data_IF_838194379737
#
_entry.id   IF_838194379737
#
_cell.length_a   1.000
_cell.length_b   1.000
_cell.length_c   1.000
_cell.angle_alpha   90.00
_cell.angle_beta   90.00
_cell.angle_gamma   90.00
#
_symmetry.space_group_name_H-M   'P 1'
#
loop_
_entity.id
_entity.type
_entity.pdbx_description
1 polymer ?
#
# COMPACT_ATOMS: atom_id res chain seq x y z
N UNK A 1 -1.35 3.97 16.95
CA UNK A 1 -2.31 2.91 16.14
C UNK A 1 -2.37 3.19 14.77
N UNK A 2 -2.67 1.99 13.76
CA UNK A 2 -2.55 1.99 12.41
C UNK A 2 -4.12 2.50 12.29
N UNK A 3 -4.02 3.27 11.16
CA UNK A 3 -5.17 3.87 10.98
C UNK A 3 -6.31 3.12 10.26
N UNK A 4 -5.82 1.45 9.50
CA UNK A 4 -7.55 0.86 9.17
C UNK A 4 -7.63 -0.02 10.39
N UNK A 5 -6.97 -0.39 11.47
CA UNK A 5 -7.71 -0.71 13.11
C UNK A 5 -8.24 0.63 13.31
N UNK A 6 -8.14 1.92 14.15
CA UNK A 6 -8.91 3.22 14.10
C UNK A 6 -9.87 3.39 13.11
N UNK A 7 -10.42 3.33 11.87
CA UNK A 7 -11.77 3.85 11.47
C UNK A 7 -12.10 2.22 11.50
N UNK A 8 -12.26 1.05 12.33
CA UNK A 8 -12.81 -0.17 12.59
C UNK A 8 -13.63 0.29 14.11
N UNK A 9 -13.12 0.93 15.05
CA UNK A 9 -13.52 1.55 15.75
C UNK A 9 -14.88 2.02 15.54
N UNK A 10 -16.01 1.45 16.52
CA UNK A 10 -17.33 1.57 16.44
C UNK A 10 -17.64 3.11 15.93
N UNK A 11 -17.15 3.91 16.82
CA UNK A 11 -17.91 5.53 17.46
C UNK A 11 -16.82 5.80 16.00
N UNK A 12 -15.79 5.97 15.81
CA UNK A 12 -14.86 5.91 14.40
C UNK A 12 -15.96 5.67 12.99
N UNK A 13 -16.50 4.72 13.04
CA UNK A 13 -16.83 3.92 12.10
C UNK A 13 -18.31 4.93 11.42
N UNK A 14 -19.23 4.57 13.00
CA UNK A 14 -20.14 5.59 12.82
C UNK A 14 -20.42 7.22 12.51
N UNK A 15 -19.43 8.02 12.96
CA UNK A 15 -18.76 8.94 12.92
C UNK A 15 -18.52 9.24 10.91
N UNK A 16 -17.31 8.31 10.25
CA UNK A 16 -17.29 8.29 8.97
C UNK A 16 -18.54 8.25 8.34
N UNK A 17 -19.57 7.07 8.85
CA UNK A 17 -21.28 6.68 8.37
C UNK A 17 -21.75 8.29 7.96
N UNK A 18 -21.59 9.00 9.32
CA UNK A 18 -22.41 10.10 9.71
C UNK A 18 -22.40 11.33 8.39
N UNK A 19 -20.77 11.95 8.12
CA UNK A 19 -20.03 12.78 7.95
C UNK A 19 -19.67 12.58 6.19
N UNK A 20 -19.50 11.68 6.40
CA UNK A 20 -18.60 11.03 4.97
C UNK A 20 -19.60 10.83 4.08
N UNK A 21 -19.86 11.23 3.54
CA UNK A 21 -20.75 10.54 1.93
C UNK A 21 -20.56 9.66 0.96
N UNK A 22 -21.18 8.83 0.72
CA UNK A 22 -20.62 7.52 -0.49
C UNK A 22 -20.28 8.15 -1.69
N UNK A 23 -19.59 8.10 -2.30
CA UNK A 23 -19.97 7.71 -3.77
C UNK A 23 -20.64 6.52 -4.52
N UNK A 24 -21.38 6.67 -5.82
CA UNK A 24 -22.77 5.64 -5.83
C UNK A 24 -21.90 4.97 -6.55
N UNK A 25 -21.67 3.57 -6.33
CA UNK A 25 -21.16 2.40 -7.01
C UNK A 25 -21.50 1.91 -8.25
N UNK A 26 -21.38 2.10 -9.13
CA UNK A 26 -21.85 1.43 -10.72
C UNK A 26 -21.05 0.10 -10.98
N UNK A 27 -19.99 0.17 -10.70
CA UNK A 27 -19.07 -0.88 -11.19
C UNK A 27 -18.76 -2.57 -10.58
N UNK A 28 -19.95 -2.60 -9.64
CA UNK A 28 -19.79 -3.85 -8.91
C UNK A 28 -19.21 -5.08 -9.75
N UNK A 29 -20.43 -5.07 -10.85
CA UNK A 29 -19.83 -5.51 -12.13
C UNK A 29 -18.85 -5.98 -12.89
N UNK A 30 -17.69 -4.86 -12.68
CA UNK A 30 -16.66 -5.39 -13.35
C UNK A 30 -15.87 -6.82 -13.40
N UNK A 31 -15.96 -7.57 -14.24
CA UNK A 31 -15.28 -8.41 -14.83
C UNK A 31 -13.50 -8.61 -13.88
N UNK A 32 -13.34 -10.24 -13.35
CA UNK A 32 -12.57 -10.44 -13.03
C UNK A 32 -11.58 -10.92 -14.46
N UNK A 33 -9.85 -10.13 -14.49
CA UNK A 33 -9.20 -10.39 -15.65
C UNK A 33 -8.18 -11.28 -15.26
N UNK A 34 -7.81 -11.36 -14.07
CA UNK A 34 -6.82 -12.30 -13.89
C UNK A 34 -6.95 -13.04 -12.18
N UNK A 35 -7.84 -14.20 -12.64
CA UNK A 35 -7.71 -15.06 -11.30
C UNK A 35 -7.28 -15.54 -10.78
N UNK A 36 -7.44 -16.07 -9.45
CA UNK A 36 -6.22 -16.40 -8.05
C UNK A 36 -5.68 -18.19 -8.61
N UNK A 37 -4.49 -18.35 -9.05
CA UNK A 37 -3.83 -19.31 -9.34
C UNK A 37 -3.73 -20.04 -7.99
N UNK A 38 -3.78 -19.94 -7.13
CA UNK A 38 -3.24 -20.60 -5.45
C UNK A 38 -3.61 -20.24 -4.24
N UNK A 39 -2.87 -20.53 -3.22
CA UNK A 39 -3.65 -20.86 -1.35
C UNK A 39 -3.31 -19.18 -1.37
N UNK A 40 -2.42 -18.26 -1.69
CA UNK A 40 -1.85 -17.02 -1.05
C UNK A 40 -1.96 -16.09 -1.52
N UNK A 41 -3.47 -15.58 -1.98
CA UNK A 41 -4.10 -14.32 -2.48
C UNK A 41 -3.40 -13.05 -1.75
N UNK A 42 -3.05 -13.18 -0.29
CA UNK A 42 -2.75 -11.76 0.67
C UNK A 42 -1.12 -11.78 0.24
N UNK A 43 -0.40 -12.72 0.08
CA UNK A 43 0.84 -12.82 -0.44
C UNK A 43 1.03 -12.32 -1.77
N UNK A 44 0.33 -12.87 -2.56
CA UNK A 44 0.49 -12.34 -4.08
C UNK A 44 -0.39 -10.90 -4.12
N UNK A 45 -1.03 -10.60 -3.38
CA UNK A 45 -1.37 -8.59 -3.28
C UNK A 45 0.01 -8.11 -2.75
N UNK A 46 0.54 -8.78 -1.58
CA UNK A 46 1.89 -7.49 -1.27
C UNK A 46 3.17 -8.05 -2.42
N UNK A 47 2.93 -8.61 -3.03
CA UNK A 47 4.11 -9.33 -4.44
C UNK A 47 3.76 -8.17 -5.31
N UNK A 48 2.39 -8.00 -5.80
CA UNK A 48 2.20 -7.44 -6.71
C UNK A 48 2.69 -5.85 -6.42
N UNK A 49 2.35 -5.30 -5.11
CA UNK A 49 2.29 -3.90 -4.93
C UNK A 49 3.99 -3.61 -4.90
N UNK A 50 4.96 -4.61 -4.22
CA UNK A 50 6.11 -4.24 -4.48
C UNK A 50 6.58 -4.40 -6.24
N UNK A 51 6.29 -5.21 -7.02
CA UNK A 51 6.78 -4.88 -8.27
C UNK A 51 5.71 -3.89 -8.82
N UNK A 52 4.53 -3.48 -8.97
CA UNK A 52 4.40 -2.46 -8.75
C UNK A 52 5.11 -0.88 -8.99
N UNK A 53 5.08 -1.03 -7.60
CA UNK A 53 6.48 0.07 -7.09
C UNK A 53 7.83 0.24 -7.78
N UNK A 54 8.21 -0.84 -8.16
CA UNK A 54 9.67 -1.28 -8.76
C UNK A 54 9.69 -1.26 -10.52
N UNK A 55 8.14 -0.79 -11.17
CA UNK A 55 7.84 -0.86 -12.24
C UNK A 55 7.51 0.51 -12.61
N UNK A 56 7.04 1.56 -11.39
CA UNK A 56 7.09 2.78 -11.47
C UNK A 56 8.31 3.47 -11.07
N UNK A 57 9.33 3.02 -10.31
CA UNK A 57 10.45 3.36 -10.40
C UNK A 57 11.22 3.27 -11.44
N UNK A 58 11.00 2.43 -11.98
CA UNK A 58 12.02 1.65 -13.23
C UNK A 58 11.34 3.06 -14.54
N UNK A 59 10.15 3.37 -14.66
CA UNK A 59 9.82 4.59 -15.85
C UNK A 59 9.47 6.20 -15.07
N UNK A 60 10.21 6.16 -13.89
CA UNK A 60 9.93 7.18 -13.03
C UNK A 60 11.15 7.45 -12.27
N UNK A 61 12.60 7.38 -12.59
CA UNK A 61 13.64 7.20 -11.68
C UNK A 61 13.66 8.11 -10.29
N UNK A 62 13.19 9.57 -10.92
CA UNK A 62 12.95 10.38 -9.71
C UNK A 62 11.29 10.71 -8.89
N UNK A 63 10.71 9.21 -8.52
CA UNK A 63 9.93 9.11 -7.79
C UNK A 63 10.14 8.78 -6.11
N UNK A 64 9.70 9.59 -5.45
CA UNK A 64 10.11 9.45 -4.20
C UNK A 64 9.86 8.31 -3.15
N UNK A 65 10.86 7.29 -3.14
CA UNK A 65 10.51 5.91 -2.54
C UNK A 65 11.15 6.16 -1.12
N UNK A 66 11.30 5.14 -0.47
CA UNK A 66 11.18 4.82 1.16
C UNK A 66 12.12 3.13 1.44
N UNK A 67 12.52 2.94 2.69
CA UNK A 67 12.92 1.56 2.66
C UNK A 67 11.77 0.87 2.26
N UNK A 68 12.07 -0.36 2.25
CA UNK A 68 11.21 -1.58 2.21
C UNK A 68 10.32 -2.31 3.86
N UNK A 69 9.17 -2.10 3.48
CA UNK A 69 9.11 -2.31 5.19
C UNK A 69 9.56 -4.09 5.55
N UNK A 70 9.87 -4.73 4.02
CA UNK A 70 10.83 -5.69 4.46
C UNK A 70 12.36 -6.18 5.59
N UNK A 71 12.49 -4.81 5.05
CA UNK A 71 13.77 -4.38 5.62
C UNK A 71 13.70 -3.97 7.51
N UNK A 72 12.53 -3.62 7.96
CA UNK A 72 12.32 -3.40 9.15
C UNK A 72 11.51 -4.60 9.79
N UNK A 73 11.55 -5.72 8.92
CA UNK A 73 11.19 -6.98 9.03
C UNK A 73 12.43 -7.76 9.44
N UNK A 74 13.00 -7.71 8.94
CA UNK A 74 14.56 -8.18 9.17
C UNK A 74 15.42 -7.46 10.18
N UNK A 75 15.03 -6.34 10.84
CA UNK A 75 15.98 -5.68 11.34
C UNK A 75 15.24 -6.31 12.82
N UNK A 76 14.05 -6.17 12.75
CA UNK A 76 13.05 -6.53 13.94
C UNK A 76 13.53 -8.40 13.93
N UNK A 77 13.36 -8.94 13.17
CA UNK A 77 13.69 -10.69 13.33
C UNK A 77 15.24 -10.82 14.05
N UNK A 78 16.01 -9.76 13.33
CA UNK A 78 17.54 -10.10 13.93
C UNK A 78 17.48 -9.53 15.38
N UNK A 79 16.71 -8.97 15.88
CA UNK A 79 16.99 -8.73 17.50
C UNK A 79 16.05 -9.98 17.98
N UNK A 80 14.97 -10.69 17.35
CA UNK A 80 13.96 -11.07 18.71
C UNK A 80 14.72 -12.94 18.08
N UNK A 81 15.26 -13.10 16.86
CA UNK A 81 16.01 -14.85 16.97
C UNK A 81 17.70 -14.41 16.86
N UNK A 82 18.49 -13.05 17.87
CA UNK A 82 19.37 -12.91 17.71
C UNK A 82 20.77 -14.68 17.71
N UNK A 83 20.07 -15.33 18.76
CA UNK A 83 20.82 -16.65 19.05
C UNK A 83 20.90 -17.70 17.24
N UNK A 84 20.04 -18.03 17.32
CA UNK A 84 20.02 -17.88 15.67
C UNK A 84 20.50 -17.39 14.41
N UNK A 85 22.18 -17.33 14.92
CA UNK A 85 22.90 -16.79 13.82
C UNK A 85 22.95 -17.02 12.34
N UNK A 86 23.01 -18.09 11.79
CA UNK A 86 22.78 -19.13 10.88
C UNK A 86 21.78 -18.62 9.88
N UNK A 87 20.34 -19.19 10.99
CA UNK A 87 18.95 -18.35 10.18
C UNK A 87 19.24 -16.65 9.68
N UNK A 88 19.51 -16.00 10.83
CA UNK A 88 19.56 -14.47 9.99
C UNK A 88 20.31 -14.43 9.45
N UNK A 89 21.89 -14.77 9.43
CA UNK A 89 22.81 -15.03 8.50
C UNK A 89 22.03 -15.14 6.77
N UNK A 90 21.53 -16.09 6.52
CA UNK A 90 20.81 -16.54 5.38
C UNK A 90 19.65 -15.78 4.70
N UNK A 91 19.04 -15.46 6.43
CA UNK A 91 18.10 -13.92 6.09
C UNK A 91 18.40 -12.76 4.94
N UNK A 92 19.51 -12.49 5.77
CA UNK A 92 20.35 -11.22 5.79
C UNK A 92 21.06 -11.26 4.40
N UNK A 93 21.40 -12.52 3.39
CA UNK A 93 22.00 -13.12 2.69
C UNK A 93 20.84 -12.52 1.34
N UNK A 94 19.76 -13.58 2.28
CA UNK A 94 18.67 -13.98 0.83
C UNK A 94 18.04 -11.86 0.69
N UNK A 95 18.40 -11.15 1.19
CA UNK A 95 17.77 -9.77 1.42
C UNK A 95 19.21 -8.86 0.82
N UNK A 96 20.12 -9.16 0.78
CA UNK A 96 21.16 -8.48 -0.55
C UNK A 96 20.32 -8.96 -1.58
N UNK A 97 20.56 -10.75 -1.86
CA UNK A 97 19.77 -10.46 -3.41
C UNK A 97 18.75 -9.76 -4.23
N UNK A 98 17.94 -9.70 -2.71
CA UNK A 98 16.50 -9.01 -3.68
C UNK A 98 17.46 -7.46 -3.52
N UNK A 99 18.11 -6.78 -3.22
CA UNK A 99 18.57 -5.75 -3.73
C UNK A 99 19.50 -5.81 -4.90
N UNK A 100 20.36 -6.58 -4.96
CA UNK A 100 20.73 -6.91 -6.83
C UNK A 100 19.52 -7.25 -7.54
N UNK A 101 18.35 -8.09 -7.45
CA UNK A 101 17.86 -8.01 -7.88
C UNK A 101 17.33 -6.93 -8.70
N UNK A 102 16.66 -6.06 -7.87
CA UNK A 102 16.15 -4.75 -8.23
C UNK A 102 16.73 -3.99 -8.84
N UNK A 103 17.77 -3.79 -8.81
CA UNK A 103 18.76 -3.07 -8.69
C UNK A 103 19.25 -3.23 -10.32
N UNK A 104 19.34 -4.61 -10.94
CA UNK A 104 19.26 -5.39 -12.21
C UNK A 104 18.53 -5.03 -12.80
N UNK A 105 16.94 -4.88 -12.16
CA UNK A 105 15.52 -4.59 -12.81
C UNK A 105 15.45 -3.01 -13.00
N UNK A 106 15.73 -2.09 -12.15
CA UNK A 106 16.08 -0.71 -12.60
C UNK A 106 16.93 -0.42 -13.67
N UNK A 107 17.80 -1.44 -14.11
CA UNK A 107 19.17 -1.09 -15.22
C UNK A 107 18.27 -1.73 -16.35
N UNK A 108 17.60 -2.41 -16.19
CA UNK A 108 17.10 -3.45 -17.61
C UNK A 108 15.69 -3.17 -17.79
N UNK A 109 14.88 -2.68 -17.11
CA UNK A 109 13.11 -2.93 -17.17
C UNK A 109 12.67 -4.45 -17.16
N UNK A 110 13.43 -5.85 -16.88
CA UNK A 110 13.51 -6.97 -17.39
C UNK A 110 12.78 -7.42 -16.03
N UNK A 111 11.76 -7.94 -15.80
CA UNK A 111 11.08 -8.86 -14.80
C UNK A 111 11.89 -10.43 -14.65
N UNK A 112 13.19 -10.74 -14.61
CA UNK A 112 13.73 -12.00 -14.23
C UNK A 112 12.59 -12.67 -12.91
N UNK A 113 12.79 -13.79 -13.34
CA UNK A 113 12.47 -15.24 -12.04
C UNK A 113 13.01 -15.01 -11.01
N UNK A 114 14.23 -14.89 -10.98
CA UNK A 114 14.67 -14.27 -9.53
C UNK A 114 14.39 -13.19 -9.21
N UNK A 115 13.97 -12.03 -9.81
CA UNK A 115 13.31 -10.85 -9.18
C UNK A 115 12.27 -11.21 -8.28
N UNK A 116 10.75 -11.84 -9.53
CA UNK A 116 10.36 -12.72 -9.01
C UNK A 116 10.09 -13.45 -7.51
N UNK A 117 11.39 -14.60 -6.78
CA UNK A 117 11.68 -14.78 -6.19
C UNK A 117 11.95 -14.33 -5.31
N UNK A 118 12.60 -13.08 -5.32
CA UNK A 118 13.19 -11.95 -4.22
C UNK A 118 11.51 -11.41 -3.43
N UNK A 119 11.15 -10.70 -4.66
CA UNK A 119 9.61 -10.32 -4.16
C UNK A 119 8.87 -11.08 -3.12
N UNK A 120 8.86 -12.17 -3.62
CA UNK A 120 7.38 -13.13 -2.37
C UNK A 120 8.85 -13.42 -1.53
N UNK A 121 9.74 -13.71 -1.34
CA UNK A 121 10.58 -13.39 -0.19
C UNK A 121 10.44 -12.21 0.63
N UNK A 122 10.44 -11.07 0.37
CA UNK A 122 10.34 -9.69 0.91
C UNK A 122 8.58 -9.63 1.37
N UNK A 123 7.84 -10.49 0.90
CA UNK A 123 6.56 -10.37 1.39
C UNK A 123 6.00 -11.08 2.94
N UNK A 124 7.46 -11.67 2.78
CA UNK A 124 7.31 -12.95 4.55
C UNK A 124 8.18 -12.28 5.11
N UNK A 125 9.24 -11.41 4.89
CA UNK A 125 9.72 -10.52 5.47
C UNK A 125 8.73 -9.25 6.31
N UNK A 126 7.53 -8.86 5.43
CA UNK A 126 7.07 -8.25 5.90
C UNK A 126 5.69 -8.76 6.81
N UNK A 127 5.53 -9.66 6.07
CA UNK A 127 4.27 -10.71 6.72
C UNK A 127 4.72 -10.68 8.29
N UNK A 128 6.16 -10.92 8.46
CA UNK A 128 6.66 -10.72 10.03
C UNK A 128 6.43 -9.64 10.59
N UNK A 129 6.70 -8.57 9.72
CA UNK A 129 6.74 -6.90 10.46
C UNK A 129 5.23 -6.85 11.04
N UNK A 130 4.48 -7.09 9.97
CA UNK A 130 2.82 -7.10 10.54
C UNK A 130 2.25 -7.45 11.51
N UNK A 131 2.47 -9.21 11.36
CA UNK A 131 1.79 -9.94 12.35
C UNK A 131 2.87 -10.64 13.68
N UNK A 132 4.07 -10.59 13.07
CA UNK A 132 4.86 -11.28 13.96
C UNK A 132 4.86 -13.25 13.40
N UNK A 133 4.58 -13.17 12.93
CA UNK A 133 4.27 -14.89 12.07
C UNK A 133 5.58 -15.00 11.29
N UNK A 134 6.10 -16.06 11.85
CA UNK A 134 7.53 -16.52 11.21
C UNK A 134 6.25 -17.85 10.37
N UNK A 135 6.75 -18.15 8.43
CA UNK A 135 6.29 -19.04 8.35
C UNK A 135 7.01 -19.75 8.51
N UNK A 136 6.67 -21.24 8.58
CA UNK A 136 7.48 -23.00 8.57
C UNK A 136 7.96 -23.06 7.03
N UNK A 137 7.80 -22.37 6.40
CA UNK A 137 8.32 -22.55 4.76
C UNK A 137 8.77 -21.30 4.30
N UNK A 138 9.56 -20.70 5.17
CA UNK A 138 9.89 -19.16 4.92
C UNK A 138 11.01 -19.06 3.83
N UNK A 139 12.03 -19.85 3.49
CA UNK A 139 12.82 -19.73 2.68
C UNK A 139 12.16 -19.86 0.76
N UNK A 140 10.73 -21.43 0.86
CA UNK A 140 10.21 -21.44 0.16
C UNK A 140 8.94 -20.68 -0.85
N UNK A 141 9.55 -20.52 -2.50
CA UNK A 141 8.77 -20.15 -3.19
C UNK A 141 7.63 -21.00 -3.70
N UNK A 142 6.67 -20.71 -3.84
CA UNK A 142 5.70 -21.66 -4.15
C UNK A 142 5.34 -21.47 -5.87
N UNK A 143 5.51 -21.97 -7.00
CA UNK A 143 4.96 -21.72 -8.40
C UNK A 143 4.12 -20.94 -8.56
N UNK A 144 2.98 -21.53 -8.16
CA UNK A 144 1.52 -20.81 -8.07
C UNK A 144 1.54 -19.17 -7.77
N UNK A 145 2.25 -18.56 -6.58
CA UNK A 145 2.65 -17.69 -6.55
C UNK A 145 2.95 -16.73 -7.34
N UNK A 146 4.17 -17.61 -8.00
CA UNK A 146 5.09 -16.62 -9.08
C UNK A 146 4.21 -16.97 -10.30
N UNK A 147 3.44 -17.74 -10.91
CA UNK A 147 2.24 -17.78 -12.09
C UNK A 147 1.51 -16.85 -12.15
N UNK A 148 0.76 -16.78 -10.61
CA UNK A 148 -0.50 -15.16 -10.47
C UNK A 148 0.30 -14.02 -10.16
N UNK A 149 1.38 -13.95 -9.75
CA UNK A 149 2.25 -12.53 -10.23
C UNK A 149 2.64 -12.18 -11.18
N UNK A 150 3.02 -13.29 -12.19
CA UNK A 150 3.64 -12.84 -13.29
C UNK A 150 1.99 -12.71 -14.36
N UNK A 151 0.85 -13.46 -13.88
CA UNK A 151 -0.63 -13.03 -14.46
C UNK A 151 -1.01 -11.87 -14.61
N UNK A 152 -0.94 -11.13 -13.05
CA UNK A 152 -1.30 -10.34 -12.43
C UNK A 152 -0.44 -8.81 -13.22
N UNK A 153 0.48 -8.94 -13.08
CA UNK A 153 1.50 -7.52 -13.58
C UNK A 153 1.50 -7.65 -15.39
N UNK A 154 1.18 -8.61 -15.57
CA UNK A 154 1.02 -8.93 -17.30
C UNK A 154 -0.01 -7.51 -17.62
N UNK A 155 -1.27 -7.90 -16.86
CA UNK A 155 -2.38 -7.17 -17.73
C UNK A 155 -2.49 -5.45 -17.05
N UNK A 156 -1.58 -4.92 -16.73
CA UNK A 156 -1.66 -3.99 -15.41
C UNK A 156 -1.30 -2.55 -16.69
N UNK A 157 -2.63 -2.09 -17.00
CA UNK A 157 -2.94 -0.89 -17.86
C UNK A 157 -1.67 -0.02 -17.39
N UNK A 158 -0.34 0.18 -17.68
CA UNK A 158 0.48 1.03 -17.14
C UNK A 158 0.27 2.61 -17.38
N UNK A 159 -0.56 3.37 -18.12
CA UNK A 159 -0.92 4.24 -18.79
C UNK A 159 -1.92 4.98 -17.95
N UNK A 160 -2.61 4.00 -16.67
CA UNK A 160 -3.40 4.34 -15.55
C UNK A 160 -1.96 5.13 -14.55
N UNK A 161 -1.36 4.76 -14.63
CA UNK A 161 -0.26 5.18 -13.44
C UNK A 161 0.64 6.04 -14.15
N UNK A 162 0.63 7.04 -15.38
CA UNK A 162 1.37 7.90 -15.91
C UNK A 162 1.54 9.12 -14.99
N UNK A 163 2.78 9.31 -15.04
CA UNK A 163 3.10 10.51 -13.90
C UNK A 163 2.92 12.16 -15.02
N UNK A 164 3.08 12.91 -14.20
CA UNK A 164 3.44 14.47 -14.99
C UNK A 164 4.17 15.21 -14.20
N UNK A 165 3.95 14.97 -13.05
CA UNK A 165 4.64 15.80 -11.71
C UNK A 165 5.68 15.19 -10.97
N UNK A 166 4.43 14.15 -9.94
CA UNK A 166 5.17 13.29 -8.93
C UNK A 166 4.82 12.55 -8.73
N UNK A 167 5.44 11.41 -8.26
CA UNK A 167 5.39 9.88 -7.86
C UNK A 167 5.83 9.87 -6.63
N UNK A 168 4.86 9.31 -5.67
CA UNK A 168 5.43 9.01 -4.58
C UNK A 168 5.05 7.58 -3.85
N UNK A 169 6.19 6.39 -3.66
CA UNK A 169 5.79 5.40 -3.84
C UNK A 169 5.78 4.71 -2.42
N UNK A 170 4.29 4.03 -1.79
CA UNK A 170 4.49 3.66 -0.08
C UNK A 170 4.18 5.25 0.54
N UNK A 171 3.81 5.98 0.12
CA UNK A 171 3.55 7.50 1.18
C UNK A 171 3.70 6.89 2.54
N UNK A 172 4.52 8.08 3.01
CA UNK A 172 4.10 7.95 4.57
C UNK A 172 3.56 9.19 5.09
N UNK A 173 3.04 9.34 6.44
CA UNK A 173 2.25 10.56 6.82
C UNK A 173 3.47 10.60 8.34
N UNK A 174 4.32 10.46 8.55
CA UNK A 174 5.40 10.53 9.41
C UNK A 174 4.67 11.74 10.29
N UNK A 175 4.83 12.44 9.60
CA UNK A 175 4.27 14.07 10.96
C UNK A 175 2.87 13.88 11.03
N UNK A 176 1.82 13.55 10.81
CA UNK A 176 0.55 13.21 11.54
C UNK A 176 0.74 12.05 12.17
N UNK A 177 1.39 10.93 12.16
CA UNK A 177 2.26 10.21 13.12
C UNK A 177 2.63 10.72 14.25
N UNK A 178 3.46 11.80 14.19
CA UNK A 178 4.27 12.32 15.22
C UNK A 178 2.83 13.24 15.94
N UNK A 179 2.06 14.04 15.24
CA UNK A 179 1.00 14.61 15.89
C UNK A 179 -0.09 14.20 16.99
N UNK A 180 -0.29 12.96 15.96
CA UNK A 180 -1.90 11.70 16.71
C UNK A 180 -1.49 10.59 16.90
N UNK A 181 -0.18 10.00 16.87
CA UNK A 181 0.20 8.53 17.17
C UNK A 181 -0.39 7.67 16.02
N UNK A 182 -1.15 8.25 14.91
CA UNK A 182 -1.82 7.23 13.73
C UNK A 182 -1.11 7.28 12.82
N UNK A 183 -0.53 5.92 12.39
CA UNK A 183 0.08 5.59 11.33
C UNK A 183 -0.72 4.83 10.10
N UNK A 184 -0.34 5.58 8.88
CA UNK A 184 -0.89 4.90 7.76
C UNK A 184 0.14 4.88 6.64
N UNK A 185 0.36 3.81 5.49
CA UNK A 185 1.28 3.98 4.57
C UNK A 185 -0.04 3.36 3.33
N UNK A 186 -0.12 4.70 2.74
CA UNK A 186 -0.81 4.27 1.41
C UNK A 186 -0.12 3.67 0.47
N UNK A 187 -0.19 3.33 -0.60
CA UNK A 187 0.35 2.35 -1.18
C UNK A 187 0.84 3.40 -2.69
N UNK A 188 0.07 4.32 -2.98
CA UNK A 188 0.94 5.38 -4.52
C UNK A 188 0.39 6.69 -3.96
N UNK A 189 1.03 7.67 -4.33
CA UNK A 189 0.43 8.82 -5.15
C UNK A 189 1.25 9.34 -6.19
N UNK A 190 0.18 9.69 -7.16
CA UNK A 190 0.51 10.28 -8.42
C UNK A 190 0.14 11.41 -8.93
N UNK A 191 0.82 12.40 -9.07
CA UNK A 191 0.15 14.07 -9.05
C UNK A 191 -1.14 13.96 -8.25
N UNK A 192 -1.70 14.74 -8.14
CA UNK A 192 -3.16 15.08 -7.35
C UNK A 192 -3.70 13.79 -6.86
N UNK A 193 -3.72 12.33 -7.17
CA UNK A 193 -4.19 11.52 -6.84
C UNK A 193 -3.69 10.47 -5.79
N UNK A 194 -3.66 10.17 -4.61
CA UNK A 194 -3.36 9.43 -3.69
C UNK A 194 -4.18 8.18 -3.67
N UNK A 195 -3.70 7.00 -4.14
CA UNK A 195 -4.15 5.56 -4.67
C UNK A 195 -4.00 4.29 -3.53
N UNK A 196 -4.79 3.69 -3.68
CA UNK A 196 -4.71 2.03 -2.29
C UNK A 196 -5.00 0.91 -3.61
N UNK A 197 -4.65 -0.03 -3.39
CA UNK A 197 -4.54 -1.20 -4.33
C UNK A 197 -4.70 -2.14 -3.55
N UNK A 198 -6.05 -2.53 -4.02
CA UNK A 198 -6.92 -3.81 -4.03
C UNK A 198 -6.99 -4.87 -4.52
N UNK A 199 -5.77 -6.17 -4.18
CA UNK A 199 -5.95 -7.73 -4.94
C UNK A 199 -6.88 -8.53 -4.44
N UNK A 200 -8.25 -8.24 -5.19
CA UNK A 200 -9.61 -9.09 -4.61
C UNK A 200 -10.83 -10.11 -6.01
N UNK A 201 -11.08 -10.63 -5.56
CA UNK A 201 -11.63 -12.09 -6.20
C UNK A 201 -13.16 -10.72 -6.73
N UNK A 202 -13.35 -10.05 -6.16
CA UNK A 202 -15.19 -9.58 -6.16
C UNK A 202 -14.52 -7.96 -5.37
N UNK A 203 -15.10 -7.54 -6.20
CA UNK A 203 -15.35 -5.84 -5.68
C UNK A 203 -16.68 -5.93 -4.79
N UNK A 204 -16.07 -5.79 -3.65
CA UNK A 204 -17.28 -5.70 -2.47
C UNK A 204 -16.39 -5.23 -1.18
N UNK A 205 -16.78 -4.53 -0.28
CA UNK A 205 -16.73 -3.45 0.93
C UNK A 205 -16.21 -2.44 0.42
N UNK A 206 -17.00 -1.51 -0.57
CA UNK A 206 -16.34 -0.50 -0.74
C UNK A 206 -16.65 1.03 0.10
N UNK A 207 -17.45 0.85 0.80
CA UNK A 207 -17.23 1.71 2.16
C UNK A 207 -16.11 1.31 3.00
N UNK A 208 -15.28 0.63 3.74
CA UNK A 208 -14.38 0.64 4.20
C UNK A 208 -13.04 1.27 3.17
N UNK A 209 -13.34 0.32 2.34
CA UNK A 209 -11.78 0.69 1.21
C UNK A 209 -11.88 2.11 0.61
N UNK A 210 -12.98 3.15 1.14
CA UNK A 210 -12.96 4.47 0.85
C UNK A 210 -13.10 5.30 2.05
N UNK A 211 -13.32 4.56 2.98
CA UNK A 211 -13.07 4.80 4.95
C UNK A 211 -11.63 5.08 4.93
N UNK A 212 -10.50 3.94 4.13
CA UNK A 212 -9.17 3.83 4.42
C UNK A 212 -8.54 4.74 3.98
N UNK A 213 -9.05 5.42 2.31
CA UNK A 213 -8.17 6.30 1.68
C UNK A 213 -9.08 7.40 2.00
N UNK A 214 -9.99 7.92 2.85
CA UNK A 214 -10.39 9.15 3.58
C UNK A 214 -9.47 9.25 4.98
N UNK A 215 -9.60 8.42 5.65
CA UNK A 215 -8.57 7.85 6.55
C UNK A 215 -7.17 8.59 6.07
N UNK A 216 -6.26 8.06 4.62
CA UNK A 216 -5.52 8.44 4.60
C UNK A 216 -5.02 10.08 4.10
N UNK A 217 -6.20 10.27 3.59
CA UNK A 217 -6.36 11.81 3.13
C UNK A 217 -6.86 12.84 4.38
N UNK A 218 -6.80 12.28 5.53
CA UNK A 218 -7.09 12.70 7.08
C UNK A 218 -5.93 12.96 7.52
N UNK A 219 -5.03 11.98 7.55
CA UNK A 219 -3.28 12.03 7.87
C UNK A 219 -2.42 13.24 6.82
N UNK A 220 -3.20 12.80 5.94
CA UNK A 220 -2.45 14.04 4.83
C UNK A 220 -2.80 15.53 5.18
N UNK A 221 -4.24 16.00 5.25
CA UNK A 221 -4.20 16.96 5.83
C UNK A 221 -3.66 17.61 7.14
N UNK A 222 -3.27 16.64 8.32
CA UNK A 222 -2.81 17.01 9.33
C UNK A 222 -1.69 17.42 9.14
N UNK A 223 -0.53 16.11 8.68
CA UNK A 223 0.96 15.98 8.66
C UNK A 223 1.59 16.62 6.92
N UNK A 224 0.52 16.17 6.18
CA UNK A 224 1.00 15.96 4.56
C UNK A 224 1.83 14.61 4.69
N UNK A 225 2.66 14.48 3.35
CA UNK A 225 2.69 13.38 2.90
C UNK A 225 4.91 13.76 2.85
N UNK A 226 5.41 12.76 3.91
CA UNK A 226 6.92 12.99 3.51
C UNK A 226 7.70 13.14 2.29
N UNK A 227 8.05 14.16 2.41
CA UNK A 227 8.78 14.16 1.04
C UNK A 227 8.63 14.97 -0.56
N UNK A 228 7.14 14.70 -0.23
CA UNK A 228 5.58 15.53 -0.84
C UNK A 228 6.33 16.99 -0.90
N UNK A 229 6.35 17.72 -2.51
CA UNK A 229 6.38 19.12 -2.79
C UNK A 229 4.83 19.88 -1.41
N UNK A 230 5.11 20.58 -0.35
CA UNK A 230 3.84 21.20 0.32
C UNK A 230 2.95 21.92 -1.04
N UNK A 231 3.42 21.99 -2.31
CA UNK A 231 2.28 22.99 -3.20
C UNK A 231 1.83 22.00 -3.88
N UNK A 232 2.05 20.17 -3.61
CA UNK A 232 1.52 19.42 -4.29
C UNK A 232 0.37 19.02 -3.60
N UNK A 233 -0.95 19.20 -4.10
CA UNK A 233 -2.42 19.13 -3.26
C UNK A 233 -2.69 17.55 -3.95
N UNK A 234 -3.42 17.10 -2.54
CA UNK A 234 -4.34 15.43 -3.13
C UNK A 234 -5.54 16.04 -3.26
N UNK A 235 -6.17 16.15 -4.77
CA UNK A 235 -7.39 16.63 -4.85
C UNK A 235 -8.62 15.16 -5.29
N UNK A 236 -8.04 14.05 -5.58
CA UNK A 236 -8.04 12.57 -5.79
C UNK A 236 -8.41 11.43 -4.94
N UNK A 237 -8.68 10.84 -4.53
CA UNK A 237 -8.21 9.40 -4.08
C UNK A 237 -9.00 8.42 -5.36
N UNK A 238 -8.21 7.16 -5.28
CA UNK A 238 -8.11 6.10 -6.40
C UNK A 238 -7.89 4.63 -5.24
N UNK A 239 -8.99 4.10 -5.78
CA UNK A 239 -8.43 2.54 -5.95
C UNK A 239 -8.24 1.87 -6.80
N UNK A 240 -7.20 1.33 -7.06
CA UNK A 240 -7.09 0.18 -7.95
C UNK A 240 -7.13 -1.39 -7.68
N UNK A 241 -8.04 -1.97 -8.40
CA UNK A 241 -8.13 -3.39 -7.98
C UNK A 241 -7.79 -4.43 -9.24
N UNK A 242 -6.40 -4.71 -8.67
CA UNK A 242 -5.47 -4.79 -9.60
C UNK A 242 -5.89 -6.75 -10.52
N UNK A 243 -7.01 -7.45 -9.32
CA UNK A 243 -7.44 -9.01 -10.89
C UNK A 243 -8.43 -8.12 -11.69
N UNK A 244 -8.74 -7.04 -11.74
CA UNK A 244 -9.84 -6.66 -12.56
C UNK A 244 -9.51 -5.81 -13.77
N UNK A 245 -7.92 -5.19 -13.27
CA UNK A 245 -7.54 -3.79 -14.06
C UNK A 245 -7.89 -2.79 -14.05
N UNK A 246 -8.82 -2.27 -12.79
CA UNK A 246 -9.42 -1.54 -12.91
C UNK A 246 -9.20 -0.31 -12.09
N UNK A 247 -8.93 1.22 -12.24
CA UNK A 247 -9.08 2.28 -11.39
C UNK A 247 -10.22 3.08 -11.01
N UNK A 248 -10.83 2.83 -9.69
CA UNK A 248 -11.73 3.85 -9.25
C UNK A 248 -11.29 5.21 -9.15
N UNK A 249 -11.70 6.53 -9.82
CA UNK A 249 -11.43 7.80 -8.50
C UNK A 249 -12.46 8.37 -8.66
N UNK A 250 -11.89 9.33 -7.09
CA UNK A 250 -13.19 10.11 -6.13
C UNK A 250 -12.56 11.07 -6.45
N UNK A 251 -13.39 12.46 -6.40
CA UNK A 251 -12.65 14.12 -5.99
C UNK A 251 -12.93 13.96 -4.76
N UNK A 252 -12.02 14.62 -4.17
CA UNK A 252 -12.22 14.98 -2.46
C UNK A 252 -13.08 15.83 -2.39
N UNK A 253 -13.31 16.95 -3.09
CA UNK A 253 -14.51 18.12 -3.48
C UNK A 253 -15.94 17.64 -2.93
N UNK A 254 -16.36 15.97 -3.59
CA UNK A 254 -17.25 15.55 -3.35
C UNK A 254 -17.55 15.51 -1.55
N UNK A 255 -16.77 15.43 -0.60
CA UNK A 255 -16.81 15.36 0.81
C UNK A 255 -15.82 16.40 1.47
N UNK A 256 -14.42 16.99 0.97
CA UNK A 256 -13.90 18.53 1.42
C UNK A 256 -14.49 19.53 1.14
N UNK A 257 -15.64 20.19 1.00
CA UNK A 257 -15.58 21.41 0.22
C UNK A 257 -16.35 22.32 1.79
N UNK A 258 -17.00 23.23 0.92
CA UNK A 258 -17.28 24.66 1.92
C UNK A 258 -18.32 23.75 2.70
N UNK A 259 -19.65 23.17 1.74
CA UNK A 259 -20.90 23.14 2.67
C UNK A 259 -20.40 21.57 3.50
N UNK A 260 -19.58 20.70 3.65
CA UNK A 260 -19.46 19.38 4.16
C UNK A 260 -18.45 19.45 5.73
N UNK A 261 -18.26 20.89 6.07
CA UNK A 261 -17.65 21.01 7.35
C UNK A 261 -16.53 20.40 7.48
N UNK A 262 -15.51 19.66 6.78
CA UNK A 262 -14.60 18.29 6.73
C UNK A 262 -13.46 18.93 7.60
N UNK A 263 -13.09 20.35 8.25
CA UNK A 263 -12.13 20.80 8.85
C UNK A 263 -12.63 20.38 10.16
N UNK A 264 -13.54 20.68 10.15
CA UNK A 264 -14.41 20.35 11.96
C UNK A 264 -14.25 18.00 11.71
N UNK A 265 -14.60 17.80 10.68
CA UNK A 265 -14.16 16.61 10.54
C UNK A 265 -12.22 15.96 11.43
N UNK A 266 -11.97 17.12 10.35
CA UNK A 266 -10.40 16.64 11.17
C UNK A 266 -9.71 16.65 12.31
N UNK A 267 -10.88 18.26 12.52
CA UNK A 267 -10.62 18.18 14.17
C UNK A 267 -10.76 17.50 15.35
N UNK A 268 -12.26 16.79 15.19
CA UNK A 268 -12.35 15.91 15.83
C UNK A 268 -11.78 14.11 15.22
N UNK A 269 -11.38 14.23 14.33
CA UNK A 269 -10.45 13.13 14.05
C UNK A 269 -8.79 12.89 14.63
N UNK A 270 -8.85 14.39 14.75
CA UNK A 270 -7.41 14.49 16.08
C UNK A 270 -7.22 14.40 17.05
N UNK A 271 -8.66 14.84 18.05
CA UNK A 271 -9.07 14.80 19.28
C UNK A 271 -9.33 13.19 19.51
N UNK A 272 -10.44 12.39 18.85
CA UNK A 272 -10.67 11.38 18.95
C UNK A 272 -9.59 10.28 18.91
N UNK A 273 -8.07 10.32 17.82
CA UNK A 273 -7.56 9.80 17.86
C UNK A 273 -6.25 9.99 19.01
N UNK A 274 -6.26 10.95 19.64
CA UNK A 274 -5.28 11.16 20.64
C UNK A 274 -5.87 10.33 21.54
N UNK A 275 -7.16 9.96 21.76
CA UNK A 275 -7.52 9.21 22.97
C UNK A 275 -6.89 7.44 22.84
N UNK A 276 -6.48 7.13 21.88
CA UNK A 276 -5.96 6.53 21.47
C UNK A 276 -4.38 5.99 21.41
N UNK A 277 -3.67 7.16 22.02
CA UNK A 277 -2.01 6.93 22.28
C UNK A 277 -1.56 6.74 23.90
#
# INVERSE_FOLDING_TARGET
MKITSFITLKDVKEEFKRRIPMPVFDDLNKQIVAEHLGKNAGRVGMAFDYLLRFYLKYLYPHAIDYPWVAEHGFKLLKTEYSQDKKWISKIGKRLLYAKVDYMEFLETGKVKKDLVKSIIFLTKLETYYRSRHVSSNFFKVDREDIKDLDHLISIVPLELFKVKKICVLNPTFANATKLIGMRGDGDLVIDDVLIDIKTVKKIQNLRDYYNQLVGYYSLYKIGGITNMPPSNKIKRLGIYFSRHAYLRIYDVEDFDNKDNDFASFIEWFKERALQEI
#
